data_IF_562549486045
#
_entry.id   IF_562549486045
#
_cell.length_a   1.000
_cell.length_b   1.000
_cell.length_c   1.000
_cell.angle_alpha   90.00
_cell.angle_beta   90.00
_cell.angle_gamma   90.00
#
_symmetry.space_group_name_H-M   'P 1'
#
loop_
_entity.id
_entity.type
_entity.pdbx_description
1 polymer ?
#
# COMPACT_ATOMS: atom_id res chain seq x y z
N UNK A 1 -18.36 1.56 11.01
CA UNK A 1 -17.29 1.70 11.92
C UNK A 1 -17.85 1.53 13.20
N UNK A 2 -19.25 0.90 13.40
CA UNK A 2 -19.71 0.83 15.07
C UNK A 2 -18.53 -0.61 15.66
N UNK A 3 -18.01 -0.46 16.54
CA UNK A 3 -17.36 -1.48 17.08
C UNK A 3 -15.72 -1.12 17.87
N UNK A 4 -14.81 0.03 17.16
CA UNK A 4 -13.73 0.41 17.14
C UNK A 4 -14.04 1.87 18.24
N UNK A 5 -12.56 1.81 19.05
CA UNK A 5 -12.28 2.74 20.10
C UNK A 5 -12.59 4.24 19.27
N UNK A 6 -12.92 5.14 19.82
CA UNK A 6 -12.85 6.34 19.13
C UNK A 6 -11.34 7.09 18.22
N UNK A 7 -10.51 6.59 18.85
CA UNK A 7 -8.91 7.40 18.50
C UNK A 7 -8.57 6.06 16.93
N UNK A 8 -9.02 5.07 17.31
CA UNK A 8 -9.24 4.22 15.92
C UNK A 8 -9.91 4.39 14.98
N UNK A 9 -11.16 5.04 15.12
CA UNK A 9 -12.39 5.00 14.25
C UNK A 9 -11.52 6.87 13.60
N UNK A 10 -11.51 7.47 14.13
CA UNK A 10 -10.35 8.77 14.18
C UNK A 10 -9.26 8.50 12.88
N UNK A 11 -8.48 7.58 13.49
CA UNK A 11 -7.63 7.65 12.14
C UNK A 11 -7.90 7.24 11.16
N UNK A 12 -9.02 5.88 10.89
CA UNK A 12 -9.96 5.25 9.82
C UNK A 12 -10.02 6.36 9.07
N UNK A 13 -10.78 7.32 9.63
CA UNK A 13 -11.34 9.01 8.86
C UNK A 13 -10.08 9.27 8.38
N UNK A 14 -9.83 9.48 9.28
CA UNK A 14 -8.25 10.76 8.36
C UNK A 14 -7.46 9.70 7.29
N UNK A 15 -7.35 8.78 7.40
CA UNK A 15 -6.75 7.40 6.21
C UNK A 15 -7.76 7.83 5.15
N UNK A 16 -9.37 7.52 5.05
CA UNK A 16 -10.22 7.79 4.21
C UNK A 16 -10.28 9.53 3.45
N UNK A 17 -10.27 10.55 4.28
CA UNK A 17 -10.07 11.81 4.09
C UNK A 17 -8.59 12.07 2.99
N UNK A 18 -7.59 12.06 3.63
CA UNK A 18 -6.10 11.98 3.02
C UNK A 18 -6.22 11.18 1.45
N UNK A 19 -6.45 10.01 1.42
CA UNK A 19 -6.42 9.06 0.43
C UNK A 19 -7.68 9.76 -0.82
N UNK A 20 -8.80 10.58 -0.17
CA UNK A 20 -9.76 10.95 -1.42
C UNK A 20 -8.45 12.17 -1.72
N UNK A 21 -7.75 13.19 -0.86
CA UNK A 21 -7.05 14.36 -1.19
C UNK A 21 -5.99 13.42 -2.19
N UNK A 22 -5.16 12.67 -1.91
CA UNK A 22 -4.44 11.99 -3.13
C UNK A 22 -5.08 11.58 -4.50
N UNK A 23 -6.11 11.21 -4.26
CA UNK A 23 -6.64 10.54 -4.97
C UNK A 23 -7.51 11.60 -6.27
N UNK A 24 -7.84 12.69 -5.72
CA UNK A 24 -8.01 14.33 -6.32
C UNK A 24 -7.10 14.74 -7.51
N UNK A 25 -5.68 14.72 -7.17
CA UNK A 25 -4.49 15.12 -7.66
C UNK A 25 -3.63 14.53 -8.51
N UNK A 26 -3.18 13.04 -8.02
CA UNK A 26 -2.44 11.96 -8.41
C UNK A 26 -2.54 11.51 -9.82
N UNK A 27 -3.80 11.25 -10.14
CA UNK A 27 -4.08 10.91 -11.24
C UNK A 27 -4.01 11.84 -11.98
N UNK A 28 -4.30 12.95 -12.03
CA UNK A 28 -4.41 14.14 -12.86
C UNK A 28 -2.91 14.96 -13.01
N UNK A 29 -1.55 14.46 -12.15
CA UNK A 29 -0.29 14.97 -12.05
C UNK A 29 0.56 14.23 -13.09
N UNK A 30 0.17 13.46 -14.25
CA UNK A 30 0.91 13.41 -15.50
C UNK A 30 0.15 14.44 -16.43
N UNK A 31 -0.98 14.94 -16.30
CA UNK A 31 -1.26 15.72 -17.07
C UNK A 31 -1.02 17.10 -17.01
N UNK A 32 -0.97 17.55 -15.76
CA UNK A 32 -0.31 18.95 -14.85
C UNK A 32 1.09 18.87 -15.82
N UNK A 33 1.41 17.58 -15.35
CA UNK A 33 3.54 18.19 -15.68
C UNK A 33 3.81 18.07 -17.20
N UNK A 34 2.90 17.48 -17.84
CA UNK A 34 2.59 17.55 -19.45
C UNK A 34 2.36 18.58 -19.71
N UNK A 35 1.35 19.27 -19.54
CA UNK A 35 1.20 20.60 -19.87
C UNK A 35 1.58 21.94 -19.32
N UNK A 36 1.67 21.90 -17.87
CA UNK A 36 2.49 22.94 -17.42
C UNK A 36 4.03 23.14 -17.58
N UNK A 37 4.63 21.93 -17.63
CA UNK A 37 5.88 22.05 -17.57
C UNK A 37 6.28 21.65 -19.43
N UNK A 38 5.38 21.34 -19.94
CA UNK A 38 5.79 20.73 -21.25
C UNK A 38 6.58 19.29 -21.88
N UNK A 39 6.51 18.83 -20.96
CA UNK A 39 7.44 17.66 -20.51
C UNK A 39 7.16 16.75 -21.43
N UNK A 40 7.88 15.74 -22.20
CA UNK A 40 7.47 14.98 -23.03
C UNK A 40 7.18 13.35 -22.20
N UNK A 41 6.60 12.66 -22.35
CA UNK A 41 6.10 11.53 -21.51
C UNK A 41 6.95 10.84 -20.94
N UNK A 42 8.51 10.37 -21.55
CA UNK A 42 9.75 9.59 -20.62
C UNK A 42 10.05 10.55 -19.73
N UNK A 43 9.62 11.90 -19.58
CA UNK A 43 10.55 13.08 -18.82
C UNK A 43 9.74 12.58 -17.79
N UNK A 44 8.16 12.73 -17.87
CA UNK A 44 6.98 12.99 -16.86
C UNK A 44 7.16 11.32 -16.33
N UNK A 45 7.13 10.40 -16.65
CA UNK A 45 7.36 8.92 -16.25
C UNK A 45 8.93 8.40 -15.45
N UNK A 46 9.76 9.73 -15.67
CA UNK A 46 11.28 9.67 -14.77
C UNK A 46 10.81 10.26 -13.61
N UNK A 47 10.11 11.53 -13.49
CA UNK A 47 9.56 12.42 -12.38
C UNK A 47 9.01 11.81 -11.42
N UNK A 48 7.91 11.15 -11.75
CA UNK A 48 7.07 10.38 -10.86
C UNK A 48 7.74 8.60 -10.23
N UNK A 49 8.35 8.54 -11.48
CA UNK A 49 9.40 6.87 -10.78
C UNK A 49 10.65 7.01 -9.94
N UNK A 50 11.36 8.09 -10.14
CA UNK A 50 11.70 8.68 -9.09
C UNK A 50 11.63 9.28 -8.26
N UNK A 51 10.14 10.11 -7.96
CA UNK A 51 9.91 10.53 -6.40
C UNK A 51 9.08 9.48 -5.79
N UNK A 52 8.71 8.11 -6.66
CA UNK A 52 8.18 7.23 -6.33
C UNK A 52 9.06 6.47 -5.35
N UNK A 53 10.06 5.89 -5.78
CA UNK A 53 11.25 5.40 -5.58
C UNK A 53 11.65 6.09 -4.78
N UNK A 54 12.15 7.24 -4.33
CA UNK A 54 12.76 8.07 -3.31
C UNK A 54 11.54 7.70 -2.45
N UNK A 55 10.44 8.02 -2.58
CA UNK A 55 9.08 7.63 -1.05
C UNK A 55 9.29 6.29 -0.51
N UNK A 56 9.30 5.14 -1.39
CA UNK A 56 9.61 4.00 -0.93
C UNK A 56 10.97 3.43 -0.07
N UNK A 57 11.87 4.54 -0.47
CA UNK A 57 13.29 4.12 0.29
C UNK A 57 13.16 5.14 1.84
N UNK A 58 12.81 6.32 1.77
CA UNK A 58 12.29 6.99 2.61
C UNK A 58 12.00 6.58 3.88
N UNK A 59 10.49 5.85 3.80
CA UNK A 59 9.98 4.50 4.51
C UNK A 59 10.68 3.86 5.53
N UNK A 60 11.85 3.23 4.72
CA UNK A 60 12.26 2.63 6.16
C UNK A 60 12.99 3.41 7.05
N UNK A 61 13.80 4.43 7.00
CA UNK A 61 13.34 5.73 8.02
C UNK A 61 12.12 6.28 8.80
N UNK A 62 11.26 6.38 8.03
CA UNK A 62 10.05 6.71 8.66
C UNK A 62 9.65 5.56 9.47
N UNK A 63 9.69 4.35 9.31
CA UNK A 63 9.87 3.24 10.27
C UNK A 63 10.63 3.42 11.19
N UNK A 64 11.35 3.47 11.60
CA UNK A 64 12.59 3.64 12.75
C UNK A 64 12.19 4.65 13.56
N UNK A 65 11.84 6.19 13.03
CA UNK A 65 10.71 7.55 13.19
C UNK A 65 9.50 6.69 14.24
N UNK A 66 8.84 6.33 13.69
CA UNK A 66 7.41 5.31 14.16
C UNK A 66 7.83 4.66 15.30
N UNK A 67 8.87 4.06 15.58
CA UNK A 67 9.26 3.66 17.10
C UNK A 67 9.79 4.24 17.88
N UNK A 68 10.91 5.21 17.26
CA UNK A 68 11.92 5.98 18.57
C UNK A 68 10.85 7.66 19.34
N UNK A 69 10.14 8.01 18.34
CA UNK A 69 9.38 9.39 18.36
C UNK A 69 7.65 9.20 19.06
N UNK A 70 7.15 10.05 19.65
CA UNK A 70 5.65 10.09 20.07
C UNK A 70 5.13 10.15 18.81
N UNK A 71 4.45 9.31 18.05
CA UNK A 71 3.15 8.45 17.30
C UNK A 71 2.30 9.38 16.70
N UNK A 72 1.95 10.53 18.13
CA UNK A 72 0.94 11.26 17.85
C UNK A 72 1.56 12.67 16.79
N UNK A 73 2.40 13.17 17.07
CA UNK A 73 3.40 14.44 17.01
C UNK A 73 4.27 13.86 15.37
N UNK A 74 4.29 12.48 15.36
CA UNK A 74 5.04 12.21 14.20
C UNK A 74 3.84 11.88 12.84
N UNK A 75 2.72 11.61 13.61
CA UNK A 75 1.56 11.80 12.72
C UNK A 75 1.15 13.51 12.18
N UNK A 76 1.07 14.18 13.23
CA UNK A 76 0.84 15.41 12.89
C UNK A 76 1.93 15.81 12.01
N UNK A 77 3.22 15.62 12.45
CA UNK A 77 4.26 16.16 11.26
C UNK A 77 4.07 15.96 10.00
N UNK A 78 3.56 14.66 9.57
CA UNK A 78 3.89 13.64 8.30
C UNK A 78 2.31 14.18 7.78
N UNK A 79 1.53 14.47 8.48
CA UNK A 79 0.70 14.89 7.72
C UNK A 79 0.82 16.62 6.99
N UNK A 80 0.77 17.56 8.07
CA UNK A 80 1.73 18.86 7.94
C UNK A 80 2.61 19.12 6.89
N UNK A 81 3.54 18.24 6.81
CA UNK A 81 4.62 17.98 5.36
C UNK A 81 3.73 17.66 4.55
N UNK A 82 2.68 16.89 4.31
CA UNK A 82 1.90 16.31 3.46
C UNK A 82 0.66 17.15 2.67
N UNK A 83 -0.05 17.89 3.57
CA UNK A 83 -0.52 19.38 3.27
C UNK A 83 0.78 20.29 2.45
N UNK A 84 1.34 20.34 2.91
CA UNK A 84 2.71 21.72 2.82
C UNK A 84 2.88 20.83 1.30
N UNK A 85 3.52 19.90 0.54
CA UNK A 85 3.84 19.83 -0.42
C UNK A 85 2.39 19.77 -1.23
N UNK A 86 1.46 19.55 -1.55
CA UNK A 86 0.53 19.83 -1.97
C UNK A 86 -0.07 21.59 -2.30
N UNK A 87 0.08 22.21 -1.03
CA UNK A 87 0.26 23.26 -1.27
C UNK A 87 1.26 24.33 -1.87
N UNK A 88 2.32 23.77 -2.16
CA UNK A 88 3.82 24.31 -2.92
C UNK A 88 4.05 24.07 -4.37
N UNK A 89 3.16 22.49 -4.56
CA UNK A 89 3.47 21.89 -5.74
C UNK A 89 2.62 22.87 -7.13
N UNK A 90 1.76 23.59 -7.44
CA UNK A 90 0.97 24.41 -7.72
C UNK A 90 2.08 25.64 -8.44
N UNK A 91 3.06 26.21 -6.99
CA UNK A 91 3.70 27.16 -7.59
C UNK A 91 5.32 26.79 -7.89
N UNK A 92 5.49 25.66 -8.27
CA UNK A 92 6.28 25.41 -8.44
C UNK A 92 7.18 25.47 -10.14
N UNK A 93 7.86 26.50 -10.17
CA UNK A 93 8.39 26.44 -11.41
C UNK A 93 9.36 25.65 -12.29
N UNK A 94 9.94 24.82 -12.07
CA UNK A 94 10.72 24.15 -12.33
C UNK A 94 10.99 22.30 -12.35
N UNK A 95 11.11 21.67 -13.17
CA UNK A 95 10.75 20.05 -12.85
C UNK A 95 11.53 19.38 -11.91
N UNK A 96 12.49 19.62 -11.69
CA UNK A 96 13.60 18.85 -10.60
C UNK A 96 13.39 19.27 -9.44
N UNK A 97 12.54 20.56 -8.60
CA UNK A 97 12.26 20.53 -7.35
C UNK A 97 10.73 19.89 -7.49
N UNK A 98 9.92 19.70 -8.29
CA UNK A 98 8.63 18.64 -8.32
C UNK A 98 9.20 17.31 -7.71
N UNK A 99 10.28 16.68 -8.37
CA UNK A 99 10.61 15.28 -8.31
C UNK A 99 10.69 15.03 -6.70
N UNK A 100 11.80 16.67 -5.52
CA UNK A 100 11.45 16.47 -4.48
C UNK A 100 10.12 16.61 -4.04
N UNK A 101 9.26 17.53 -3.74
CA UNK A 101 8.29 17.77 -3.84
C UNK A 101 7.32 16.52 -3.72
N UNK A 102 7.18 16.01 -4.87
CA UNK A 102 6.54 14.38 -4.83
C UNK A 102 7.08 13.54 -3.73
N UNK A 103 8.16 13.04 -3.65
CA UNK A 103 9.23 12.56 -3.07
C UNK A 103 9.05 12.49 -1.70
N UNK A 104 9.02 13.90 -1.04
CA UNK A 104 8.42 14.38 0.27
C UNK A 104 6.84 13.83 0.67
N UNK A 105 5.89 14.42 -0.34
CA UNK A 105 4.47 14.39 -0.33
C UNK A 105 4.65 12.47 -0.16
N UNK A 106 5.50 11.45 -1.20
CA UNK A 106 5.12 9.94 -0.75
C UNK A 106 5.53 9.50 -0.02
N UNK A 107 6.97 10.21 1.01
CA UNK A 107 7.29 10.21 2.02
C UNK A 107 6.81 10.62 3.35
N UNK A 108 6.19 11.80 3.20
CA UNK A 108 5.09 12.16 4.10
C UNK A 108 4.04 11.10 4.17
N UNK A 109 3.48 10.87 3.08
CA UNK A 109 2.00 9.47 3.21
C UNK A 109 2.93 8.29 3.78
N UNK A 110 4.00 8.14 3.19
CA UNK A 110 4.52 6.38 3.88
C UNK A 110 4.51 6.60 5.54
N UNK A 111 4.93 7.92 5.98
CA UNK A 111 5.31 8.06 7.48
C UNK A 111 3.72 7.79 8.46
N UNK A 112 2.64 8.40 7.37
CA UNK A 112 1.51 8.43 8.51
C UNK A 112 0.98 7.32 8.67
N UNK A 113 1.15 6.25 7.14
CA UNK A 113 0.98 5.06 7.13
C UNK A 113 1.37 3.87 7.96
N UNK A 114 2.68 4.05 8.14
CA UNK A 114 3.24 3.02 8.78
C UNK A 114 2.81 3.46 10.29
N UNK A 115 2.69 4.75 10.74
CA UNK A 115 2.75 5.26 11.93
C UNK A 115 0.96 5.18 12.38
N UNK A 116 0.50 5.17 11.45
CA UNK A 116 -1.50 3.91 12.02
C UNK A 116 -1.58 2.85 12.36
N UNK A 117 -0.60 1.97 11.41
CA UNK A 117 -1.10 0.36 11.49
C UNK A 117 0.18 0.41 12.71
N UNK A 118 0.67 0.74 12.52
CA UNK A 118 1.69 1.19 14.60
C UNK A 118 0.71 1.20 15.48
N UNK A 119 -0.19 2.40 15.71
CA UNK A 119 -1.33 2.45 16.43
C UNK A 119 -2.27 1.19 16.54
N UNK A 120 -2.69 0.84 15.18
CA UNK A 120 -3.69 -0.26 15.55
C UNK A 120 -2.85 -1.36 16.04
N UNK A 121 -1.92 -1.56 16.25
CA UNK A 121 -0.89 -2.55 16.84
C UNK A 121 -0.57 -2.70 18.21
N UNK A 122 -0.85 -1.50 18.60
CA UNK A 122 -0.53 -0.79 20.07
C UNK A 122 -1.67 -0.69 20.64
N UNK A 123 -3.03 -0.61 20.02
CA UNK A 123 -4.24 -0.16 20.81
C UNK A 123 -5.10 -1.24 20.58
N UNK A 124 -5.26 -2.29 19.51
CA UNK A 124 -6.21 -3.35 19.01
C UNK A 124 -5.64 -4.71 19.62
N UNK A 125 -6.44 -5.42 20.61
CA UNK A 125 -6.23 -6.72 20.55
C UNK A 125 -6.20 -7.41 19.65
N UNK A 126 -5.26 -8.64 19.30
CA UNK A 126 -5.06 -9.09 18.01
C UNK A 126 -5.61 -9.79 17.07
N UNK A 127 -7.05 -10.29 17.97
CA UNK A 127 -8.35 -10.65 17.32
C UNK A 127 -9.29 -9.26 16.51
N UNK A 128 -8.67 -8.28 16.53
CA UNK A 128 -9.32 -7.03 16.02
C UNK A 128 -8.72 -6.08 15.43
N UNK A 129 -7.06 -6.29 15.38
CA UNK A 129 -6.50 -5.80 14.50
C UNK A 129 -6.43 -6.04 13.18
N UNK A 130 -6.36 -7.04 11.99
CA UNK A 130 -6.86 -7.95 11.30
C UNK A 130 -8.36 -6.84 10.28
N UNK A 131 -9.10 -6.85 11.27
CA UNK A 131 -10.39 -5.60 11.04
C UNK A 131 -9.89 -4.43 10.60
N UNK A 132 -8.99 -3.93 11.68
CA UNK A 132 -8.88 -2.88 12.04
C UNK A 132 -8.20 -2.25 10.47
N UNK A 133 -7.04 -3.17 9.83
CA UNK A 133 -6.35 -3.16 8.52
C UNK A 133 -7.30 -3.25 7.11
N UNK A 134 -8.33 -4.54 7.73
CA UNK A 134 -9.83 -4.44 6.44
C UNK A 134 -10.18 -3.12 6.56
N UNK A 135 -10.65 -2.82 7.58
CA UNK A 135 -11.62 -1.09 7.51
C UNK A 135 -10.89 0.22 6.62
N UNK A 136 -9.37 0.35 7.42
CA UNK A 136 -8.56 0.92 6.62
C UNK A 136 -8.37 1.05 4.94
N UNK A 137 -8.15 -0.41 4.90
CA UNK A 137 -7.91 -0.82 3.22
C UNK A 137 -8.87 -0.86 2.36
N UNK A 138 -10.27 -0.86 2.72
CA UNK A 138 -11.58 -0.74 2.33
C UNK A 138 -11.62 0.81 2.11
N UNK A 139 -11.76 2.05 3.31
CA UNK A 139 -11.67 3.02 3.24
C UNK A 139 -10.49 3.83 2.11
N UNK A 140 -9.33 3.09 2.29
CA UNK A 140 -8.45 3.88 1.06
C UNK A 140 -9.22 3.26 -0.22
N UNK A 141 -9.63 2.31 -0.42
CA UNK A 141 -10.37 1.89 -1.76
C UNK A 141 -11.65 3.20 -2.16
N UNK A 142 -12.71 3.13 -1.35
CA UNK A 142 -13.23 4.04 -1.21
C UNK A 142 -12.77 5.34 -1.50
N UNK A 143 -11.68 6.03 -1.23
CA UNK A 143 -11.21 7.09 -1.56
C UNK A 143 -10.26 7.49 -3.14
N UNK A 144 -9.77 6.15 -3.36
CA UNK A 144 -9.38 5.95 -4.69
C UNK A 144 -10.86 5.51 -5.31
N UNK A 145 -11.86 5.57 -5.61
CA UNK A 145 -12.97 5.35 -6.25
C UNK A 145 -13.27 6.52 -6.61
N UNK A 146 -13.74 7.42 -5.37
CA UNK A 146 -14.28 8.93 -5.01
C UNK A 146 -13.46 10.21 -5.46
N UNK A 147 -11.98 9.81 -5.25
CA UNK A 147 -11.34 10.86 -5.53
C UNK A 147 -10.89 11.21 -7.08
N UNK A 148 -10.94 10.45 -8.48
CA UNK A 148 -10.81 10.79 -9.14
C UNK A 148 -12.03 11.61 -9.68
N UNK A 149 -13.47 11.01 -9.43
CA UNK A 149 -14.71 11.74 -9.90
C UNK A 149 -14.65 13.76 -9.19
N UNK A 150 -13.85 13.15 -8.51
CA UNK A 150 -14.33 14.58 -7.91
C UNK A 150 -13.47 15.86 -8.13
N UNK A 151 -11.84 14.98 -8.45
CA UNK A 151 -10.50 15.57 -9.43
C UNK A 151 -11.60 16.45 -11.08
N UNK A 152 -11.91 15.12 -11.31
CA UNK A 152 -12.03 15.87 -12.78
C UNK A 152 -13.16 17.17 -12.67
N UNK A 153 -14.50 17.39 -11.78
CA UNK A 153 -15.02 18.27 -11.50
C UNK A 153 -14.27 19.34 -11.09
N UNK A 154 -13.08 19.33 -10.11
CA UNK A 154 -12.43 20.57 -9.77
C UNK A 154 -11.35 21.35 -10.62
N UNK A 155 -10.89 20.33 -11.52
CA UNK A 155 -9.99 20.25 -12.51
C UNK A 155 -10.42 21.79 -13.51
N UNK A 156 -12.28 21.14 -13.93
CA UNK A 156 -12.62 22.26 -14.59
C UNK A 156 -12.75 23.87 -14.27
N UNK A 157 -12.66 24.09 -12.88
CA UNK A 157 -12.52 25.72 -12.08
C UNK A 157 -10.95 25.93 -11.91
N UNK A 158 -9.93 25.26 -12.42
CA UNK A 158 -8.64 25.50 -12.85
C UNK A 158 -7.99 24.40 -12.37
N UNK A 159 -6.66 24.76 -12.71
CA UNK A 159 -5.75 23.50 -13.23
C UNK A 159 -4.74 23.15 -11.40
N UNK A 160 -5.12 24.33 -10.39
CA UNK A 160 -4.09 24.55 -9.44
C UNK A 160 -5.75 24.30 -8.17
N UNK A 161 -6.36 23.79 -8.50
CA UNK A 161 -7.33 23.59 -7.48
C UNK A 161 -7.78 22.45 -7.11
N UNK A 162 -7.47 21.21 -7.75
CA UNK A 162 -7.23 19.92 -7.24
C UNK A 162 -6.22 19.97 -5.95
N UNK A 163 -4.57 20.92 -5.94
CA UNK A 163 -3.67 20.54 -5.26
C UNK A 163 -3.93 21.55 -3.98
N UNK A 164 -4.80 22.30 -4.61
CA UNK A 164 -5.00 23.30 -2.58
C UNK A 164 -6.32 22.72 -2.30
N UNK A 165 -7.04 21.85 -2.97
CA UNK A 165 -8.24 21.19 -2.00
C UNK A 165 -7.38 19.59 -1.44
N UNK A 166 -6.56 18.87 -2.20
CA UNK A 166 -5.91 18.37 -0.95
C UNK A 166 -5.26 18.49 -0.12
N UNK A 167 -4.35 19.78 -0.27
CA UNK A 167 -3.81 20.23 0.75
C UNK A 167 -4.57 20.62 2.13
N UNK A 168 -5.60 21.62 1.89
CA UNK A 168 -7.03 21.94 3.09
C UNK A 168 -7.53 20.71 3.21
N UNK A 169 -8.00 19.55 2.88
CA UNK A 169 -8.41 18.33 3.57
C UNK A 169 -7.32 18.00 4.34
N UNK A 170 -6.22 17.85 3.64
CA UNK A 170 -4.67 17.49 4.66
C UNK A 170 -4.75 18.31 6.29
N UNK A 171 -4.38 19.40 5.81
CA UNK A 171 -4.40 20.44 6.92
C UNK A 171 -5.77 20.13 7.68
N UNK A 172 -6.70 20.35 7.71
CA UNK A 172 -8.11 19.86 8.17
C UNK A 172 -8.51 18.50 9.11
N UNK A 173 -7.43 17.58 8.38
CA UNK A 173 -7.01 16.46 9.24
C UNK A 173 -6.34 16.66 10.21
N UNK A 174 -5.14 17.47 10.52
CA UNK A 174 -4.45 17.39 11.42
C UNK A 174 -4.53 18.16 12.28
N UNK A 175 -5.49 19.41 11.83
CA UNK A 175 -5.76 20.09 12.96
C UNK A 175 -7.43 19.17 13.47
N UNK A 176 -7.85 18.48 13.11
CA UNK A 176 -9.01 17.86 13.97
C UNK A 176 -8.41 16.82 14.64
N UNK A 177 -7.14 15.67 14.01
CA UNK A 177 -6.34 15.03 14.65
C UNK A 177 -5.78 16.08 15.98
N UNK A 178 -5.06 16.41 16.05
CA UNK A 178 -4.38 17.75 17.50
C UNK A 178 -5.52 17.60 18.33
N UNK A 179 -6.85 17.96 17.71
CA UNK A 179 -7.36 18.16 19.53
C UNK A 179 -8.47 16.82 19.66
N UNK A 180 -8.74 15.62 18.58
CA UNK A 180 -9.35 14.61 18.81
C UNK A 180 -8.72 13.36 19.40
N UNK A 181 -7.05 13.65 19.33
CA UNK A 181 -6.62 12.59 20.38
C UNK A 181 -5.69 13.07 21.32
N UNK A 182 -5.58 12.56 22.15
CA UNK A 182 -5.02 12.72 23.42
C UNK A 182 -3.53 12.46 23.59
N UNK A 183 -2.61 13.13 23.82
CA UNK A 183 -0.94 12.74 23.71
C UNK A 183 -1.07 11.69 24.66
N UNK A 184 -1.75 11.33 25.69
CA UNK A 184 -1.32 10.12 26.41
C UNK A 184 -2.13 9.13 26.05
N UNK A 185 -2.47 8.77 24.92
CA UNK A 185 -3.65 7.97 24.35
C UNK A 185 -2.21 7.94 23.38
N UNK A 186 -1.13 8.40 22.86
CA UNK A 186 -0.24 7.72 22.02
C UNK A 186 0.98 8.04 22.72
N UNK A 187 1.30 8.40 23.98
CA UNK A 187 2.62 8.11 24.57
C UNK A 187 2.72 6.76 24.37
N UNK A 188 4.11 6.52 23.82
CA UNK A 188 4.31 4.62 24.21
C UNK A 188 4.17 4.31 25.64
N UNK A 189 3.52 3.09 25.27
CA UNK A 189 2.57 2.43 26.44
C UNK A 189 3.97 2.31 27.10
N UNK A 190 3.66 2.86 28.21
CA UNK A 190 4.96 2.60 29.34
C UNK A 190 5.40 0.92 28.96
N UNK A 191 6.52 1.16 28.31
CA UNK A 191 7.41 0.26 27.94
C UNK A 191 8.13 -0.05 28.78
N UNK A 192 7.52 -1.64 29.55
CA UNK A 192 8.38 -2.10 30.76
C UNK A 192 9.99 -1.16 30.51
N UNK A 193 10.90 -1.14 31.34
CA UNK A 193 11.83 -0.16 31.38
C UNK A 193 13.33 -1.06 30.44
N UNK A 194 12.67 -2.16 30.47
CA UNK A 194 13.58 -3.17 30.00
C UNK A 194 13.64 -3.29 28.01
N UNK A 195 13.01 -2.49 27.59
CA UNK A 195 12.86 -2.58 25.57
C UNK A 195 13.13 -0.78 25.35
N UNK A 196 14.10 -0.57 25.49
CA UNK A 196 14.58 0.68 24.76
C UNK A 196 14.57 0.60 22.68
N UNK A 197 14.36 1.36 22.63
CA UNK A 197 14.32 0.97 21.14
C UNK A 197 15.86 1.47 20.74
N UNK A 198 16.42 0.41 19.64
CA UNK A 198 17.84 0.27 19.49
C UNK A 198 17.74 1.46 18.46
N UNK A 199 19.33 1.81 18.75
CA UNK A 199 19.53 3.36 17.88
C UNK A 199 19.80 2.67 16.41
N UNK A 200 19.82 3.46 15.55
CA UNK A 200 19.43 2.99 13.87
C UNK A 200 19.90 2.39 13.37
N UNK A 201 21.73 2.00 13.48
CA UNK A 201 22.46 1.08 12.60
C UNK A 201 22.31 -0.26 13.61
N UNK A 202 21.80 -0.23 15.10
CA UNK A 202 21.67 -1.80 15.45
C UNK A 202 20.04 -2.24 15.04
N UNK A 203 19.03 -1.46 14.70
CA UNK A 203 18.09 -1.84 14.08
C UNK A 203 18.18 -2.00 12.96
N UNK A 204 18.99 -1.43 11.84
CA UNK A 204 18.78 -1.77 10.51
C UNK A 204 19.68 -3.25 10.30
N UNK A 205 20.64 -3.72 11.67
CA UNK A 205 21.69 -4.80 11.83
C UNK A 205 20.03 -6.13 12.03
N UNK A 206 19.05 -5.77 13.36
CA UNK A 206 18.27 -6.51 13.38
C UNK A 206 17.47 -6.89 12.45
N UNK A 207 17.01 -5.62 11.10
CA UNK A 207 16.13 -6.18 10.21
C UNK A 207 16.49 -6.61 9.14
N UNK A 208 17.63 -6.85 8.94
CA UNK A 208 18.96 -7.49 7.25
C UNK A 208 18.93 -8.75 8.59
N UNK A 209 19.26 -8.81 9.60
CA UNK A 209 19.17 -10.30 10.33
C UNK A 209 18.14 -11.06 10.18
N UNK A 210 17.09 -10.92 10.26
CA UNK A 210 15.72 -11.24 10.42
C UNK A 210 15.27 -11.91 8.68
N UNK A 211 15.90 -13.62 9.13
CA UNK A 211 15.15 -14.19 7.66
C UNK A 211 13.62 -13.99 7.89
N UNK A 212 12.54 -14.22 8.46
CA UNK A 212 11.63 -14.10 8.18
C UNK A 212 10.71 -12.86 7.95
N UNK A 213 11.44 -11.63 8.23
CA UNK A 213 11.43 -10.37 7.28
C UNK A 213 11.41 -10.24 6.15
N UNK A 214 13.13 -11.00 5.81
CA UNK A 214 13.48 -10.81 4.44
C UNK A 214 12.78 -11.64 3.11
N UNK A 215 12.05 -12.85 4.17
CA UNK A 215 11.48 -13.96 2.97
C UNK A 215 10.04 -13.53 2.74
N UNK A 216 9.61 -12.47 4.07
CA UNK A 216 7.97 -11.97 3.92
C UNK A 216 8.20 -10.74 3.28
N UNK A 217 9.28 -9.97 2.89
CA UNK A 217 9.49 -8.96 2.16
C UNK A 217 9.69 -9.34 0.58
N UNK A 218 10.48 -10.16 0.26
CA UNK A 218 10.78 -10.71 -1.31
C UNK A 218 8.69 -11.52 -1.64
N UNK A 219 8.07 -12.02 -0.59
CA UNK A 219 7.25 -12.57 -0.76
C UNK A 219 5.59 -11.51 -1.04
N UNK A 220 6.02 -10.36 -0.56
CA UNK A 220 5.07 -9.36 -0.64
C UNK A 220 5.21 -8.33 -1.90
N UNK A 221 6.83 -8.52 -2.23
CA UNK A 221 7.28 -7.92 -3.28
C UNK A 221 6.62 -8.76 -4.45
N UNK A 222 6.81 -10.01 -4.52
CA UNK A 222 6.18 -10.68 -6.00
C UNK A 222 5.16 -10.39 -5.63
N UNK A 223 3.85 -10.57 -4.63
CA UNK A 223 2.67 -9.91 -4.71
C UNK A 223 2.51 -9.02 -5.09
N UNK A 224 2.65 -8.29 -4.57
CA UNK A 224 2.91 -6.76 -5.09
C UNK A 224 3.60 -6.68 -7.17
N UNK A 225 3.94 -7.40 -7.12
CA UNK A 225 4.07 -7.80 -8.88
C UNK A 225 2.91 -8.27 -9.14
N UNK A 226 1.96 -9.03 -8.93
CA UNK A 226 0.95 -9.49 -9.32
C UNK A 226 -0.90 -8.48 -9.31
N UNK A 227 -0.44 -7.93 -7.77
CA UNK A 227 -1.90 -7.08 -7.72
C UNK A 227 -1.82 -5.50 -8.14
N UNK A 228 -0.62 -5.37 -7.59
CA UNK A 228 -0.03 -3.79 -7.38
C UNK A 228 -0.31 -3.36 -8.70
N UNK A 229 -0.30 -3.44 -9.70
CA UNK A 229 -0.63 -2.39 -10.74
C UNK A 229 -1.18 -2.75 -12.18
N UNK A 230 -2.91 -4.03 -11.72
CA UNK A 230 -3.83 -4.31 -12.40
C UNK A 230 -3.78 -3.54 -13.53
N UNK A 231 -4.21 -2.42 -13.45
CA UNK A 231 -5.19 -1.72 -14.63
C UNK A 231 -3.96 -1.21 -14.97
N UNK A 232 -2.77 -1.06 -14.87
CA UNK A 232 -1.44 -0.71 -16.02
C UNK A 232 -1.36 -2.36 -17.09
N UNK A 233 -1.36 -3.60 -15.97
CA UNK A 233 -0.70 -4.50 -16.82
C UNK A 233 -1.71 -4.96 -17.72
N UNK A 234 -3.13 -4.89 -17.31
CA UNK A 234 -4.28 -5.08 -18.44
C UNK A 234 -4.47 -4.60 -19.19
N UNK A 235 -4.57 -2.91 -19.01
CA UNK A 235 -4.47 -1.82 -20.40
C UNK A 235 -3.37 -2.43 -21.43
N UNK A 236 -2.32 -2.51 -21.16
CA UNK A 236 -1.24 -3.20 -22.01
C UNK A 236 -0.99 -4.19 -22.82
N UNK A 237 -1.71 -5.33 -21.98
CA UNK A 237 -2.19 -6.30 -22.46
C UNK A 237 -3.51 -6.34 -23.56
N UNK A 238 -3.81 -5.55 -22.91
CA UNK A 238 -5.75 -5.01 -24.13
C UNK A 238 -5.13 -4.10 -25.20
N UNK A 239 -4.77 -3.54 -25.39
CA UNK A 239 -4.22 -2.64 -26.51
C UNK A 239 -2.62 -3.37 -27.03
N UNK A 240 -2.22 -4.61 -26.54
CA UNK A 240 -1.65 -5.54 -27.61
C UNK A 240 -2.32 -6.12 -28.93
N UNK A 241 -3.25 -6.17 -28.01
CA UNK A 241 -4.42 -7.89 -28.49
C UNK A 241 -5.57 -7.30 -29.20
N UNK A 242 -6.09 -6.00 -28.89
CA UNK A 242 -7.31 -5.69 -29.18
C UNK A 242 -7.40 -4.12 -29.31
N UNK A 243 -8.45 -3.80 -29.80
CA UNK A 243 -8.50 -1.89 -30.40
C UNK A 243 -8.71 -1.20 -28.96
N UNK A 244 -8.70 -0.04 -28.91
CA UNK A 244 -8.69 0.52 -28.03
C UNK A 244 -10.09 0.63 -27.19
N UNK A 245 -11.08 0.81 -28.45
CA UNK A 245 -12.45 0.93 -28.03
C UNK A 245 -13.14 -0.14 -26.79
N UNK A 246 -12.48 -1.45 -27.03
CA UNK A 246 -12.69 -2.51 -26.40
C UNK A 246 -11.77 -2.64 -25.22
N UNK A 247 -10.11 -2.20 -25.01
CA UNK A 247 -9.35 -1.87 -24.02
C UNK A 247 -9.73 -0.76 -22.94
N UNK A 248 -10.74 -0.03 -23.25
CA UNK A 248 -11.34 1.14 -22.70
C UNK A 248 -12.57 0.88 -22.22
N UNK A 249 -13.80 -0.24 -22.61
CA UNK A 249 -15.04 -1.03 -22.25
C UNK A 249 -13.96 -2.02 -20.75
N UNK A 250 -13.08 -2.57 -20.97
CA UNK A 250 -13.18 -4.03 -20.36
C UNK A 250 -12.17 -3.03 -19.00
N UNK A 251 -11.44 -2.11 -19.47
CA UNK A 251 -10.72 -1.68 -17.60
C UNK A 251 -11.80 -1.41 -17.49
N UNK A 252 -12.46 -0.19 -17.56
CA UNK A 252 -13.59 0.04 -17.08
C UNK A 252 -14.53 -1.11 -16.56
N UNK A 253 -14.77 -1.77 -16.75
CA UNK A 253 -15.51 -2.41 -15.84
C UNK A 253 -14.89 -3.74 -15.35
N UNK A 254 -13.79 -4.13 -15.08
CA UNK A 254 -12.87 -4.45 -14.03
C UNK A 254 -12.77 -3.70 -12.72
N UNK A 255 -12.17 -2.54 -13.01
CA UNK A 255 -11.96 -1.47 -12.53
C UNK A 255 -13.61 -1.64 -11.49
N UNK A 256 -14.51 -1.58 -11.86
CA UNK A 256 -16.01 -1.18 -11.30
C UNK A 256 -16.11 -2.27 -10.21
N UNK A 257 -16.02 -3.74 -10.84
CA UNK A 257 -15.94 -5.04 -10.54
C UNK A 257 -15.07 -4.92 -9.07
N UNK A 258 -13.83 -4.70 -9.32
CA UNK A 258 -12.88 -4.67 -8.36
C UNK A 258 -13.56 -3.87 -6.94
N UNK A 259 -13.51 -2.48 -7.48
CA UNK A 259 -14.34 -1.85 -6.26
C UNK A 259 -15.21 -1.90 -5.74
N UNK A 260 -16.02 -2.70 -6.56
CA UNK A 260 -17.32 -3.35 -6.14
C UNK A 260 -17.20 -4.58 -4.82
N UNK A 261 -16.36 -5.04 -5.14
CA UNK A 261 -15.65 -6.86 -4.28
C UNK A 261 -15.14 -6.16 -3.08
N UNK A 262 -14.40 -5.01 -3.26
CA UNK A 262 -13.85 -4.69 -2.39
C UNK A 262 -14.45 -3.92 -1.11
N UNK A 263 -15.24 -2.76 -1.84
CA UNK A 263 -15.82 -2.40 -0.89
C UNK A 263 -17.46 -3.35 -0.23
N UNK A 264 -17.79 -4.22 -0.75
CA UNK A 264 -18.65 -5.11 0.01
C UNK A 264 -17.79 -6.18 0.44
N UNK A 265 -17.05 -7.04 0.21
CA UNK A 265 -16.59 -8.04 1.09
C UNK A 265 -15.45 -7.83 1.71
N UNK A 266 -14.32 -6.94 1.67
CA UNK A 266 -13.14 -6.85 2.47
C UNK A 266 -13.33 -6.89 4.09
N UNK A 267 -14.53 -6.56 4.52
CA UNK A 267 -15.00 -6.43 5.68
C UNK A 267 -15.53 -7.66 6.25
N UNK A 268 -16.47 -8.39 5.45
CA UNK A 268 -16.70 -9.67 5.41
C UNK A 268 -15.96 -10.90 5.78
N UNK A 269 -15.11 -10.52 5.17
CA UNK A 269 -13.92 -11.88 5.01
C UNK A 269 -12.68 -12.21 6.11
N UNK A 270 -12.42 -10.35 6.10
CA UNK A 270 -11.46 -10.31 7.36
C UNK A 270 -11.60 -10.64 8.95
N UNK A 271 -12.95 -11.04 8.59
CA UNK A 271 -13.42 -11.12 10.29
C UNK A 271 -13.05 -12.91 10.63
N UNK A 272 -12.59 -13.54 10.03
CA UNK A 272 -12.42 -14.90 9.74
C UNK A 272 -11.35 -15.34 10.02
N UNK A 273 -10.06 -14.18 9.53
CA UNK A 273 -8.71 -13.77 9.23
C UNK A 273 -8.26 -13.94 10.88
N UNK A 274 -7.17 -14.44 11.03
CA UNK A 274 -6.48 -14.46 12.66
C UNK A 274 -4.69 -15.03 12.15
N UNK A 275 -4.11 -14.86 13.10
CA UNK A 275 -3.10 -15.22 13.37
C UNK A 275 -2.51 -16.43 12.94
N UNK A 276 -3.74 -17.83 13.69
CA UNK A 276 -3.51 -19.06 13.60
C UNK A 276 -3.65 -19.55 11.92
N UNK A 277 -5.23 -18.32 11.00
CA UNK A 277 -5.22 -19.21 9.88
C UNK A 277 -4.27 -18.28 8.80
N UNK A 278 -3.53 -17.60 9.40
CA UNK A 278 -2.50 -16.74 8.04
C UNK A 278 -2.23 -17.27 7.04
N UNK A 279 -1.68 -18.77 7.10
CA UNK A 279 -1.15 -19.35 5.65
C UNK A 279 -2.26 -19.82 5.10
N UNK A 280 -3.25 -20.22 5.94
CA UNK A 280 -4.67 -21.09 4.84
C UNK A 280 -4.93 -20.02 3.86
N UNK A 281 -5.20 -18.48 4.99
CA UNK A 281 -5.73 -17.49 3.55
C UNK A 281 -4.93 -16.71 2.38
N UNK A 282 -3.35 -17.08 2.89
CA UNK A 282 -2.60 -16.72 1.85
C UNK A 282 -2.41 -18.27 0.57
N UNK A 283 -2.50 -19.48 1.26
CA UNK A 283 -2.76 -20.13 0.18
C UNK A 283 -4.17 -19.55 -0.86
N UNK A 284 -5.49 -19.35 -0.21
CA UNK A 284 -7.20 -19.03 -0.79
C UNK A 284 -6.37 -18.09 -1.68
N UNK A 285 -5.68 -16.13 -1.18
CA UNK A 285 -5.91 -15.91 -1.84
C UNK A 285 -5.31 -15.32 -3.05
N UNK A 286 -3.22 -16.20 -2.78
CA UNK A 286 -2.77 -16.74 -3.96
C UNK A 286 -3.53 -17.23 -4.68
N UNK A 287 -4.34 -19.04 -4.31
CA UNK A 287 -4.77 -19.51 -5.64
C UNK A 287 -6.59 -19.05 -6.46
N UNK A 288 -7.11 -17.85 -6.03
CA UNK A 288 -7.91 -16.54 -6.41
C UNK A 288 -7.24 -15.74 -7.38
N UNK A 289 -6.00 -15.59 -6.83
CA UNK A 289 -4.89 -14.67 -8.27
C UNK A 289 -4.42 -15.42 -9.45
N UNK A 290 -3.60 -16.68 -8.98
CA UNK A 290 -4.06 -17.61 -10.43
C UNK A 290 -5.34 -17.97 -11.14
N UNK A 291 -6.35 -18.20 -10.52
CA UNK A 291 -7.65 -18.36 -11.02
C UNK A 291 -8.19 -17.34 -11.83
N UNK A 292 -8.04 -16.22 -11.16
CA UNK A 292 -7.92 -14.69 -12.13
C UNK A 292 -7.23 -14.39 -13.06
N UNK A 293 -6.01 -14.75 -13.19
CA UNK A 293 -5.20 -14.50 -13.95
C UNK A 293 -5.28 -15.68 -15.43
N UNK A 294 -5.61 -16.70 -15.29
CA UNK A 294 -5.94 -17.85 -16.00
C UNK A 294 -7.28 -17.49 -16.59
N UNK A 295 -8.43 -16.67 -15.93
CA UNK A 295 -9.45 -16.45 -16.41
C UNK A 295 -9.66 -15.02 -17.54
N UNK A 296 -8.19 -14.28 -17.22
CA UNK A 296 -8.21 -13.21 -18.03
C UNK A 296 -7.51 -13.24 -19.39
N UNK A 297 -7.05 -15.27 -19.28
CA UNK A 297 -6.25 -15.41 -20.75
C UNK A 297 -7.14 -16.19 -20.80
N UNK A 298 -8.30 -16.47 -20.47
CA UNK A 298 -9.55 -17.43 -21.30
C UNK A 298 -10.79 -16.37 -21.86
N UNK A 299 -10.46 -14.86 -21.18
CA UNK A 299 -11.88 -14.20 -21.56
C UNK A 299 -11.66 -13.57 -22.88
N UNK A 300 -10.79 -13.76 -23.49
CA UNK A 300 -10.93 -13.42 -25.05
C UNK A 300 -11.73 -11.43 -25.45
N UNK A 301 -12.55 -11.76 -26.23
CA UNK A 301 -13.62 -11.14 -26.70
C UNK A 301 -14.77 -10.62 -25.72
N UNK A 302 -14.65 -11.16 -24.29
CA UNK A 302 -15.94 -11.38 -24.03
C UNK A 302 -15.40 -10.58 -22.19
N UNK A 303 -16.47 -9.42 -22.19
CA UNK A 303 -16.20 -8.70 -21.61
C UNK A 303 -16.63 -9.19 -20.32
N UNK A 304 -17.90 -10.08 -20.07
CA UNK A 304 -18.64 -10.65 -18.72
C UNK A 304 -17.11 -11.63 -18.31
N UNK A 305 -16.25 -12.38 -19.28
CA UNK A 305 -15.53 -13.22 -18.68
C UNK A 305 -14.15 -12.35 -17.87
N UNK A 306 -13.89 -10.95 -18.16
CA UNK A 306 -13.04 -10.27 -17.77
C UNK A 306 -13.52 -9.48 -16.90
N UNK A 307 -14.93 -9.45 -16.24
CA UNK A 307 -15.33 -8.88 -15.08
C UNK A 307 -15.58 -10.27 -14.24
N UNK A 308 -15.80 -11.17 -14.51
CA UNK A 308 -15.66 -12.78 -13.54
C UNK A 308 -14.30 -12.73 -13.30
N UNK A 309 -13.40 -12.99 -14.25
CA UNK A 309 -12.35 -13.39 -13.98
C UNK A 309 -11.50 -12.22 -12.41
N UNK A 310 -11.94 -10.48 -12.79
CA UNK A 310 -11.43 -9.53 -11.91
C UNK A 310 -12.45 -10.31 -10.71
N UNK A 311 -13.56 -10.63 -10.59
CA UNK A 311 -14.29 -10.62 -9.27
C UNK A 311 -13.33 -11.85 -8.48
N UNK A 312 -13.32 -12.76 -9.25
CA UNK A 312 -12.45 -13.67 -8.44
C UNK A 312 -10.64 -13.10 -8.21
N UNK A 313 -10.05 -12.34 -8.92
CA UNK A 313 -8.69 -11.70 -8.50
C UNK A 313 -9.07 -10.67 -7.65
N UNK A 314 -10.25 -9.76 -6.92
CA UNK A 314 -10.13 -8.79 -6.17
C UNK A 314 -10.51 -10.43 -5.08
N UNK A 315 -11.07 -11.33 -4.89
CA UNK A 315 -11.18 -12.09 -3.93
C UNK A 315 -9.39 -12.34 -3.40
N UNK A 316 -8.88 -12.48 -4.30
CA UNK A 316 -7.11 -12.68 -3.81
C UNK A 316 -7.23 -11.64 -3.27
N UNK A 317 -6.79 -10.25 -3.66
CA UNK A 317 -6.71 -9.49 -3.26
C UNK A 317 -6.84 -8.35 -2.06
N UNK A 318 -8.37 -9.00 -1.48
CA UNK A 318 -8.89 -8.44 -0.27
C UNK A 318 -8.62 -9.39 0.97
N UNK A 319 -8.34 -10.73 0.48
CA UNK A 319 -7.48 -11.91 1.43
C UNK A 319 -5.94 -11.15 1.23
N UNK A 320 -5.36 -11.23 0.96
CA UNK A 320 -3.46 -11.33 0.63
C UNK A 320 -3.56 -9.86 1.25
N UNK A 321 -3.57 -8.82 1.07
CA UNK A 321 -3.24 -7.03 1.94
C UNK A 321 -3.44 -7.37 3.31
N UNK A 322 -4.88 -7.25 3.88
CA UNK A 322 -4.82 -7.81 5.09
C UNK A 322 -3.82 -8.77 5.89
N UNK A 323 -3.76 -9.85 5.57
CA UNK A 323 -3.03 -10.71 5.83
C UNK A 323 -1.92 -10.65 5.53
N UNK A 324 -0.80 -9.45 4.70
CA UNK A 324 0.03 -9.20 4.98
C UNK A 324 0.67 -8.63 5.83
N UNK A 325 -0.16 -7.65 6.21
CA UNK A 325 -0.06 -6.69 7.22
C UNK A 325 -0.34 -6.99 8.79
N UNK A 326 -1.20 -8.51 8.88
CA UNK A 326 -1.28 -9.48 10.04
C UNK A 326 -0.05 -9.99 10.07
N UNK A 327 0.62 -10.52 9.20
CA UNK A 327 1.78 -11.45 9.43
C UNK A 327 2.92 -10.51 10.19
N UNK A 328 3.25 -9.12 9.43
CA UNK A 328 4.01 -8.33 9.97
C UNK A 328 3.80 -8.04 11.27
N UNK A 329 2.34 -8.09 12.01
CA UNK A 329 2.36 -8.16 13.43
C UNK A 329 2.32 -8.94 14.32
N UNK A 330 2.59 -10.03 13.19
CA UNK A 330 2.70 -11.61 14.09
C UNK A 330 4.32 -11.28 14.53
N UNK A 331 4.94 -10.94 13.66
CA UNK A 331 6.83 -11.67 13.64
C UNK A 331 7.73 -10.57 14.22
N UNK A 332 7.06 -8.74 13.99
CA UNK A 332 7.85 -7.57 14.46
C UNK A 332 7.45 -7.52 15.94
N UNK A 333 8.95 -7.45 16.61
CA UNK A 333 9.04 -7.40 17.89
C UNK A 333 8.17 -6.14 18.53
N UNK A 334 7.65 -5.61 19.38
CA UNK A 334 6.98 -4.75 20.08
C UNK A 334 7.24 -3.35 20.12
N UNK A 335 8.50 -3.52 20.24
CA UNK A 335 9.26 -2.05 20.48
C UNK A 335 9.84 -1.93 18.62
N UNK A 336 9.69 -2.67 17.36
CA UNK A 336 10.32 -2.20 16.10
C UNK A 336 9.21 -2.27 15.67
N UNK A 337 8.03 -2.40 15.52
CA UNK A 337 6.34 -2.53 14.38
C UNK A 337 6.79 -1.77 13.55
N UNK A 338 7.20 -0.69 13.90
CA UNK A 338 7.18 0.78 13.21
C UNK A 338 8.36 0.30 11.54
N UNK A 339 9.37 -0.06 12.63
CA UNK A 339 10.53 -0.58 11.63
C UNK A 339 10.02 -1.87 10.55
N UNK A 340 9.39 -2.98 10.94
CA UNK A 340 9.11 -3.72 10.75
C UNK A 340 8.02 -3.42 9.30
N UNK A 341 6.83 -2.30 9.76
CA UNK A 341 6.00 -1.93 8.79
C UNK A 341 7.06 -0.85 7.26
N UNK A 342 7.92 -0.41 7.99
CA UNK A 342 8.60 0.44 6.90
C UNK A 342 9.49 -0.55 5.98
N UNK A 343 10.04 -1.66 6.60
CA UNK A 343 10.41 -3.22 5.50
C UNK A 343 8.93 -3.32 4.47
N UNK A 344 8.24 -4.03 4.84
CA UNK A 344 7.03 -3.69 4.54
C UNK A 344 6.75 -3.09 3.26
N UNK A 345 6.94 -1.81 3.19
CA UNK A 345 6.59 -1.09 2.21
C UNK A 345 7.49 -1.28 0.87
N UNK A 346 8.76 -1.83 0.83
CA UNK A 346 9.73 -2.23 0.69
C UNK A 346 9.07 -3.25 -0.90
N UNK A 347 8.16 -3.89 -0.47
CA UNK A 347 7.61 -4.74 -0.75
C UNK A 347 6.62 -4.41 -2.41
N UNK A 348 6.30 -2.85 -2.29
CA UNK A 348 5.35 -1.99 -2.76
C UNK A 348 6.64 -1.50 -4.11
N UNK A 349 7.56 -1.99 -4.28
CA UNK A 349 8.95 -2.32 -5.42
C UNK A 349 8.46 -2.93 -6.40
N UNK A 350 7.51 -3.93 -5.90
CA UNK A 350 7.20 -5.06 -6.90
C UNK A 350 6.30 -4.58 -8.36
N UNK A 351 5.24 -3.57 -7.22
CA UNK A 351 3.87 -2.82 -8.26
C UNK A 351 5.13 -1.52 -8.92
N UNK A 352 6.06 -1.08 -8.82
CA UNK A 352 6.90 -0.16 -9.23
C UNK A 352 7.68 -0.98 -10.93
N UNK A 353 7.73 -2.06 -10.37
CA UNK A 353 8.37 -2.85 -11.69
C UNK A 353 7.88 -3.84 -12.27
N UNK A 354 6.57 -3.87 -12.16
CA UNK A 354 5.73 -4.83 -12.64
C UNK A 354 5.55 -4.46 -14.50
N UNK A 355 5.24 -2.95 -14.64
CA UNK A 355 4.96 -2.24 -15.77
C UNK A 355 5.78 -2.75 -16.66
N UNK A 356 7.33 -2.65 -16.08
CA UNK A 356 8.44 -2.49 -17.12
C UNK A 356 8.32 -3.93 -17.38
N UNK A 357 8.29 -5.28 -16.29
CA UNK A 357 8.33 -6.47 -16.69
C UNK A 357 7.49 -7.32 -17.88
N UNK A 358 6.20 -6.56 -17.57
CA UNK A 358 4.80 -6.63 -18.43
C UNK A 358 5.14 -6.22 -19.65
N UNK A 359 5.67 -5.03 -20.20
CA UNK A 359 5.92 -4.28 -21.09
C UNK A 359 6.65 -4.53 -21.70
N UNK A 360 7.79 -5.44 -20.81
CA UNK A 360 9.38 -6.09 -21.98
C UNK A 360 8.60 -7.46 -22.63
N UNK A 361 7.97 -7.87 -21.43
CA UNK A 361 7.14 -9.18 -22.18
C UNK A 361 6.10 -8.96 -23.43
N UNK A 362 5.12 -7.99 -23.43
CA UNK A 362 4.38 -8.01 -24.08
C UNK A 362 5.14 -7.11 -25.69
N UNK A 363 6.39 -6.53 -25.60
CA UNK A 363 7.31 -6.12 -26.94
C UNK A 363 8.03 -7.70 -27.40
N UNK A 364 8.11 -8.42 -26.94
CA UNK A 364 9.54 -9.52 -27.31
C UNK A 364 8.76 -10.81 -26.98
N UNK A 365 7.56 -11.27 -26.87
CA UNK A 365 7.07 -12.45 -26.41
C UNK A 365 5.48 -12.71 -26.91
N UNK A 366 4.95 -14.01 -26.88
CA UNK A 366 3.82 -14.17 -26.95
C UNK A 366 2.90 -13.43 -26.40
N UNK A 367 1.72 -12.60 -26.27
CA UNK A 367 1.34 -11.84 -24.95
C UNK A 367 0.82 -12.56 -23.29
N UNK A 368 0.34 -13.84 -23.71
CA UNK A 368 -0.01 -15.02 -22.92
C UNK A 368 1.34 -15.27 -21.72
N UNK A 369 2.36 -14.90 -22.09
CA UNK A 369 3.72 -14.99 -21.12
C UNK A 369 3.52 -13.96 -20.15
N UNK A 370 3.04 -13.03 -19.78
CA UNK A 370 3.09 -11.68 -19.27
C UNK A 370 2.15 -12.35 -18.21
N UNK A 371 0.85 -13.60 -18.50
CA UNK A 371 -0.16 -14.14 -17.56
C UNK A 371 0.54 -15.29 -16.72
N UNK A 372 1.49 -15.71 -17.40
CA UNK A 372 2.46 -17.28 -16.77
C UNK A 372 3.32 -16.43 -16.26
N UNK A 373 3.95 -15.58 -16.37
CA UNK A 373 4.88 -14.10 -15.58
C UNK A 373 4.34 -14.04 -14.28
N UNK A 374 3.62 -13.75 -14.31
CA UNK A 374 2.57 -12.70 -13.15
C UNK A 374 1.91 -14.39 -11.82
N UNK A 375 1.50 -15.68 -12.92
CA UNK A 375 1.43 -16.52 -12.32
C UNK A 375 2.43 -17.57 -11.47
N UNK A 376 3.29 -17.50 -11.76
CA UNK A 376 4.48 -17.92 -11.54
C UNK A 376 5.24 -16.91 -9.93
N UNK A 377 5.13 -15.34 -10.65
CA UNK A 377 5.38 -14.30 -9.62
C UNK A 377 4.95 -15.17 -8.10
N UNK A 378 3.27 -15.34 -8.48
CA UNK A 378 2.26 -15.64 -7.50
C UNK A 378 2.42 -16.92 -6.55
N UNK A 379 3.10 -17.50 -7.21
CA UNK A 379 3.57 -19.27 -7.01
C UNK A 379 4.89 -18.76 -6.15
N UNK A 380 5.54 -18.42 -6.21
CA UNK A 380 7.16 -17.93 -5.55
C UNK A 380 7.01 -16.95 -4.43
N UNK A 381 5.63 -16.01 -4.67
CA UNK A 381 5.69 -15.19 -3.57
C UNK A 381 4.96 -16.43 -2.48
N UNK A 382 3.99 -16.88 -2.81
CA UNK A 382 3.22 -17.98 -1.32
C UNK A 382 4.34 -18.65 -0.80
N UNK A 383 6.01 -19.03 -1.58
CA UNK A 383 6.54 -20.00 -1.30
C UNK A 383 7.30 -19.13 -0.61
N UNK A 384 7.71 -17.87 -0.43
CA UNK A 384 8.62 -16.96 0.37
C UNK A 384 7.62 -16.98 1.75
N UNK A 385 6.78 -16.48 1.62
CA UNK A 385 5.28 -16.66 2.72
C UNK A 385 5.05 -17.73 3.93
N UNK A 386 5.61 -18.74 3.12
CA UNK A 386 5.46 -20.21 3.90
C UNK A 386 7.01 -20.27 4.52
N UNK A 387 7.81 -20.02 3.40
CA UNK A 387 8.96 -20.15 4.18
C UNK A 387 9.52 -19.47 5.50
N UNK A 388 9.27 -17.94 5.53
CA UNK A 388 8.74 -17.02 6.46
C UNK A 388 8.12 -17.46 7.57
N UNK A 389 6.50 -18.00 7.21
CA UNK A 389 5.81 -18.47 8.31
C UNK A 389 6.36 -20.05 9.10
N UNK A 390 6.77 -20.75 8.43
CA UNK A 390 7.32 -21.26 9.06
C UNK A 390 8.74 -21.36 10.54
N UNK A 391 9.64 -20.61 9.91
CA UNK A 391 10.46 -19.55 10.53
C UNK A 391 10.23 -19.06 11.68
N UNK A 392 9.12 -18.23 11.62
CA UNK A 392 8.27 -17.55 12.50
C UNK A 392 7.60 -18.96 13.96
N UNK A 393 6.63 -20.02 13.33
CA UNK A 393 6.04 -20.54 14.11
C UNK A 393 7.33 -21.29 14.79
N UNK A 394 8.27 -21.80 14.15
CA UNK A 394 9.80 -22.74 15.38
C UNK A 394 10.05 -22.01 16.08
N UNK A 395 10.04 -20.78 15.75
CA UNK A 395 10.86 -19.47 16.82
C UNK A 395 10.34 -19.46 17.78
N UNK A 396 8.31 -19.37 17.82
CA UNK A 396 7.27 -19.08 18.72
C UNK A 396 7.07 -20.53 20.01
N UNK A 397 7.77 -21.45 19.01
CA UNK A 397 7.70 -22.82 19.51
C UNK A 397 8.71 -23.46 20.29
N UNK A 398 9.85 -22.62 19.81
CA UNK A 398 11.43 -22.75 21.35
C UNK A 398 12.03 -21.35 21.27
N UNK A 399 11.70 -20.55 21.95
CA UNK A 399 12.14 -19.40 22.61
C UNK A 399 13.56 -19.53 23.13
N UNK A 400 13.66 -20.81 23.57
CA UNK A 400 15.05 -20.68 24.10
C UNK A 400 16.31 -21.14 23.29
N UNK A 401 16.18 -21.25 22.07
CA UNK A 401 17.05 -21.42 21.02
C UNK A 401 17.97 -20.07 20.56
N UNK A 402 17.10 -18.61 20.86
CA UNK A 402 17.48 -17.63 20.14
C UNK A 402 18.60 -16.60 21.14
N UNK A 403 18.86 -16.92 22.30
CA UNK A 403 20.18 -16.19 22.89
C UNK A 403 21.45 -16.80 22.24
N UNK A 404 21.57 -18.07 21.76
CA UNK A 404 22.84 -18.30 21.48
C UNK A 404 23.52 -17.87 19.98
N UNK A 405 22.94 -16.93 19.29
CA UNK A 405 22.97 -16.49 17.70
C UNK A 405 23.46 -15.05 17.98
N UNK A 406 23.29 -14.56 18.91
CA UNK A 406 23.34 -12.82 19.27
C UNK A 406 24.20 -12.57 20.35
N UNK A 407 25.19 -13.57 20.45
CA UNK A 407 26.58 -13.04 21.82
C UNK A 407 27.33 -12.71 20.10
#
# INVERSE_FOLDING_TARGET
MKGFPSRVTNLLIASLVLTIGRAITLPFITIYLAEHFQLAPDKVGLVLGASLTLGIFTSLYGGYLVDKFNKKRLILLAISLFSATFFTLPWTEHPAWIILILALLHSAYSVYSIALKACFADWLPVNERIKAFSANYTLVNVGWAVGPAMGVLVVGFGSQLPFIISGVLALLVAVALKFKISSTDMSVTERSASESVPDLRQTFTILRCDKRLIYFTLGSMLSAIVFGQFSGYLSQYLITVSDAKFAYQVIGAVMTVNATIVITLQYLLSRRMNQQNLMRWLMFGTLFFIVGLLGFMAAQDSIPLWMLAMAIFSLGEIIVIPVEYLFIDFIAPANLKGSYYGVQNLGQLGGAINPILCGFLLAWAAPQMMFYMLIIAAILGLAFFYRGYRLAKTQAENPHQVSEHTQ
#
